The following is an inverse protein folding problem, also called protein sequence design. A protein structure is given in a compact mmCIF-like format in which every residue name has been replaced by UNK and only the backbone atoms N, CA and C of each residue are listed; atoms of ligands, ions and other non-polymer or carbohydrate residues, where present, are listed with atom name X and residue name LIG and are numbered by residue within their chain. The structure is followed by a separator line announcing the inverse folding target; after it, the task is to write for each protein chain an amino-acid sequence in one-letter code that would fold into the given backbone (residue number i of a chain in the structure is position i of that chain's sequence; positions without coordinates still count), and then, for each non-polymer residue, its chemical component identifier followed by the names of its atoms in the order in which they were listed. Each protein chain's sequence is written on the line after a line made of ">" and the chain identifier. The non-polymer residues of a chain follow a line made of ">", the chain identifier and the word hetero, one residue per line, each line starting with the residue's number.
data_IF_977101928170
#
_entry.id   IF_977101928170
#
_cell.length_a   1.000
_cell.length_b   1.000
_cell.length_c   1.000
_cell.angle_alpha   90.00
_cell.angle_beta   90.00
_cell.angle_gamma   90.00
#
_symmetry.space_group_name_H-M   'P 1'
#
loop_
_entity.id
_entity.type
_entity.pdbx_description
1 polymer ?
#
# COMPACT_ATOMS: atom_id res chain seq x y z
N UNK A 1 -5.00 -16.08 -17.24
CA UNK A 1 -5.84 -15.75 -15.84
C UNK A 1 -5.53 -17.20 -15.12
N UNK A 2 -4.87 -17.41 -13.79
CA UNK A 2 -5.15 -18.41 -13.00
C UNK A 2 -5.92 -19.22 -11.88
N UNK A 3 -6.16 -20.12 -12.19
CA UNK A 3 -7.69 -21.07 -11.53
C UNK A 3 -7.40 -20.85 -10.51
N UNK A 4 -7.04 -20.42 -9.78
CA UNK A 4 -6.89 -21.02 -8.13
C UNK A 4 -8.19 -19.38 -7.52
N UNK A 5 -8.75 -18.62 -7.78
CA UNK A 5 -10.10 -17.62 -7.03
C UNK A 5 -10.96 -18.34 -7.14
N UNK A 6 -11.56 -19.02 -8.42
CA UNK A 6 -12.49 -19.52 -8.33
C UNK A 6 -12.86 -20.93 -7.80
N UNK A 7 -11.39 -21.49 -7.25
CA UNK A 7 -11.50 -22.61 -6.49
C UNK A 7 -11.24 -22.61 -5.17
N UNK A 8 -10.97 -21.36 -4.64
CA UNK A 8 -11.04 -20.93 -3.56
C UNK A 8 -12.81 -20.24 -3.19
N UNK A 9 -13.32 -19.79 -4.46
CA UNK A 9 -14.70 -18.88 -4.01
C UNK A 9 -14.11 -17.39 -3.77
N UNK A 10 -13.17 -16.61 -3.42
CA UNK A 10 -12.76 -15.63 -3.26
C UNK A 10 -13.30 -14.73 -4.15
N UNK A 11 -13.96 -13.24 -3.22
CA UNK A 11 -14.21 -12.33 -3.96
C UNK A 11 -13.66 -11.16 -3.14
N UNK A 12 -12.84 -10.78 -3.95
CA UNK A 12 -11.84 -9.66 -3.65
C UNK A 12 -12.22 -8.21 -4.24
N UNK A 13 -13.70 -7.88 -5.03
CA UNK A 13 -14.46 -6.86 -5.26
C UNK A 13 -14.42 -6.00 -4.76
N UNK A 14 -14.66 -4.53 -4.94
CA UNK A 14 -14.50 -3.49 -4.24
C UNK A 14 -13.80 -3.81 -2.30
N UNK A 15 -13.16 -4.43 -2.16
CA UNK A 15 -12.06 -4.63 -0.75
C UNK A 15 -10.88 -3.46 -1.09
N UNK A 16 -10.74 -2.57 -0.23
CA UNK A 16 -9.67 -1.93 -0.46
C UNK A 16 -8.42 -2.62 0.30
N UNK A 17 -7.75 -2.12 -0.58
CA UNK A 17 -5.98 -2.85 -0.06
C UNK A 17 -4.90 -1.62 -0.36
N UNK A 18 -3.98 -2.02 -0.03
CA UNK A 18 -2.80 -1.22 -0.62
C UNK A 18 -1.62 -2.15 -0.19
N UNK A 19 -0.34 -1.70 -0.70
CA UNK A 19 0.98 -2.33 -0.67
C UNK A 19 1.66 -1.94 0.22
N UNK A 20 2.75 -2.97 0.78
CA UNK A 20 3.48 -2.54 1.66
C UNK A 20 5.12 -2.82 1.42
N UNK A 21 6.16 -3.14 1.41
CA UNK A 21 7.45 -3.43 1.26
C UNK A 21 8.38 -3.15 1.99
N UNK A 22 9.56 -4.17 2.14
CA UNK A 22 10.88 -3.73 2.58
C UNK A 22 12.30 -4.22 1.37
N UNK A 23 13.27 -3.72 1.04
CA UNK A 23 13.98 -3.62 0.57
C UNK A 23 15.74 -3.92 1.50
N UNK A 24 16.63 -4.67 0.80
CA UNK A 24 18.07 -4.10 0.97
C UNK A 24 18.50 -3.06 1.17
N UNK A 25 18.06 -3.16 -0.03
CA UNK A 25 18.59 -1.04 -0.50
C UNK A 25 18.17 -0.44 -0.97
N UNK A 26 18.19 1.18 -1.05
CA UNK A 26 17.16 2.31 -1.85
C UNK A 26 16.99 1.56 -3.32
N UNK A 27 17.55 0.95 -4.05
CA UNK A 27 17.33 0.32 -5.55
C UNK A 27 16.92 -0.90 -5.24
N UNK A 28 16.92 -1.53 -3.98
CA UNK A 28 16.58 -3.17 -4.12
C UNK A 28 14.95 -3.59 -4.66
N UNK A 29 14.60 -3.11 -5.55
CA UNK A 29 12.95 -3.10 -5.79
C UNK A 29 12.12 -3.04 -5.58
N UNK A 30 12.28 -2.10 -4.53
CA UNK A 30 10.48 -1.86 -3.42
C UNK A 30 9.74 -1.38 -4.73
N UNK A 31 10.03 -0.49 -5.38
CA UNK A 31 9.26 0.06 -6.26
C UNK A 31 8.21 -0.52 -7.20
N UNK A 32 8.90 -2.02 -7.76
CA UNK A 32 8.95 -2.87 -8.39
C UNK A 32 7.63 -3.69 -7.74
N UNK A 33 8.27 -4.35 -6.63
CA UNK A 33 7.27 -5.28 -5.48
C UNK A 33 5.93 -4.65 -5.15
N UNK A 34 6.00 -3.33 -4.79
CA UNK A 34 4.28 -2.22 -4.79
C UNK A 34 3.66 -2.22 -6.06
N UNK A 35 4.16 -1.92 -7.05
CA UNK A 35 3.64 -1.81 -8.19
C UNK A 35 3.08 -3.19 -9.09
N UNK A 36 3.73 -4.48 -8.53
CA UNK A 36 3.25 -5.26 -8.97
C UNK A 36 1.97 -5.86 -8.30
N UNK A 37 2.02 -5.54 -6.81
CA UNK A 37 1.06 -5.75 -5.82
C UNK A 37 -0.04 -5.37 -6.14
N UNK A 38 -0.03 -3.99 -6.39
CA UNK A 38 -1.04 -2.85 -7.23
C UNK A 38 -1.63 -3.62 -8.15
N UNK A 39 -1.05 -4.14 -9.07
CA UNK A 39 -1.60 -4.36 -10.20
C UNK A 39 -2.25 -5.85 -10.02
N UNK A 40 -2.23 -6.49 -9.07
CA UNK A 40 -2.28 -8.17 -8.66
C UNK A 40 -3.95 -7.58 -8.28
N UNK A 41 -4.04 -6.31 -7.47
CA UNK A 41 -5.34 -5.62 -6.35
C UNK A 41 -6.13 -5.36 -7.38
N UNK A 42 -5.51 -4.87 -8.80
CA UNK A 42 -6.94 -4.53 -9.93
C UNK A 42 -6.74 -5.23 -10.71
N UNK A 43 -6.49 -6.09 -10.79
CA UNK A 43 -6.94 -7.38 -11.44
C UNK A 43 -7.86 -8.10 -10.78
N UNK A 44 -7.91 -8.16 -9.38
CA UNK A 44 -8.90 -8.52 -8.30
C UNK A 44 -10.39 -7.80 -8.11
N UNK A 45 -10.12 -6.49 -9.50
CA UNK A 45 -11.50 -5.65 -8.60
C UNK A 45 -11.22 -5.01 -7.12
N UNK A 46 -10.28 -4.72 -6.55
CA UNK A 46 -9.96 -4.25 -5.68
C UNK A 46 -10.05 -3.17 -5.25
N UNK A 47 -10.19 -2.01 -4.73
CA UNK A 47 -9.82 -0.58 -4.69
C UNK A 47 -8.96 0.13 -3.99
N UNK A 48 -7.66 0.28 -4.51
CA UNK A 48 -6.26 0.74 -4.07
C UNK A 48 -6.04 2.22 -3.32
N UNK A 49 -5.79 2.22 -2.49
CA UNK A 49 -4.91 3.33 -1.70
C UNK A 49 -3.53 3.08 -1.26
N UNK A 50 -2.79 3.90 -1.37
CA UNK A 50 -1.28 4.31 -0.64
C UNK A 50 -1.50 5.39 0.23
N UNK A 51 -0.89 5.68 1.18
CA UNK A 51 -0.46 6.50 1.82
C UNK A 51 -1.03 7.92 1.72
N UNK A 52 -1.48 8.86 2.54
CA UNK A 52 -1.65 10.13 1.52
C UNK A 52 -1.22 11.18 3.33
N UNK A 53 -0.67 12.45 2.30
CA UNK A 53 0.39 13.40 2.51
C UNK A 53 -0.50 14.31 2.28
N UNK A 54 0.38 15.51 3.38
CA UNK A 54 -0.19 16.96 3.10
C UNK A 54 0.48 18.06 4.29
N UNK A 55 0.69 18.88 3.14
CA UNK A 55 1.37 19.99 4.00
C UNK A 55 0.84 21.35 4.11
N UNK A 56 0.52 21.51 5.73
CA UNK A 56 -0.07 22.06 6.18
C UNK A 56 0.26 23.46 5.62
N UNK A 57 1.39 24.12 5.49
CA UNK A 57 2.01 25.42 5.17
C UNK A 57 1.57 25.53 3.38
N UNK A 58 1.59 24.49 2.77
CA UNK A 58 1.55 25.40 0.94
C UNK A 58 0.12 24.53 0.92
N UNK A 59 -0.54 23.60 2.30
CA UNK A 59 -2.05 22.96 1.22
C UNK A 59 -1.67 22.02 0.19
N UNK A 60 -0.57 21.43 -0.09
CA UNK A 60 -0.29 20.69 -0.97
C UNK A 60 -0.88 19.31 -0.47
N UNK A 61 -1.69 18.50 -1.01
CA UNK A 61 -2.27 17.07 -1.28
C UNK A 61 -1.78 15.80 -1.87
N UNK A 62 -0.35 15.10 -1.67
CA UNK A 62 -0.58 13.96 -2.86
C UNK A 62 -0.46 12.89 -1.92
N UNK A 63 -0.49 11.61 -3.01
CA UNK A 63 -0.21 10.37 -1.73
C UNK A 63 1.19 9.12 -2.87
N UNK A 64 1.37 8.43 -2.31
CA UNK A 64 2.04 7.36 -3.12
C UNK A 64 1.61 6.32 -3.03
N UNK A 65 2.48 5.46 -3.87
CA UNK A 65 2.21 4.09 -4.29
C UNK A 65 1.84 2.75 -3.68
N UNK A 66 2.82 3.19 -2.00
CA UNK A 66 2.38 2.05 -0.98
C UNK A 66 3.57 2.84 -0.14
N UNK A 67 3.19 2.12 1.28
CA UNK A 67 4.64 2.37 2.25
C UNK A 67 5.87 1.39 1.74
N UNK A 68 7.51 1.99 1.67
CA UNK A 68 8.28 1.06 1.73
C UNK A 68 9.19 1.68 2.78
N UNK A 69 9.90 0.41 3.40
CA UNK A 69 10.94 0.48 3.98
C UNK A 69 12.84 -0.17 3.83
N UNK A 70 13.94 0.32 3.60
CA UNK A 70 15.34 -0.19 3.49
C UNK A 70 15.51 -0.69 4.93
N UNK A 71 15.43 -1.70 4.89
CA UNK A 71 16.13 -3.07 6.19
C UNK A 71 16.66 -3.80 5.79
N UNK A 72 18.10 -3.56 4.73
CA UNK A 72 19.41 -3.87 4.90
C UNK A 72 20.70 -3.51 5.62
N UNK A 73 21.54 -4.65 5.50
CA UNK A 73 23.26 -4.65 6.31
C UNK A 73 23.53 -3.45 6.85
N UNK A 74 23.06 -2.43 6.07
CA UNK A 74 23.36 -0.78 6.52
C UNK A 74 22.61 -0.05 7.17
N UNK A 75 21.29 -0.60 7.14
CA UNK A 75 19.86 -0.28 8.11
C UNK A 75 19.26 -0.90 8.46
N UNK A 76 19.51 -1.53 9.49
CA UNK A 76 18.50 -2.69 9.66
C UNK A 76 16.93 -2.53 10.42
N UNK A 77 16.71 -1.54 10.67
CA UNK A 77 15.76 -0.59 10.88
C UNK A 77 14.78 -0.65 10.27
N UNK A 78 13.42 0.23 10.74
CA UNK A 78 12.41 0.92 9.83
C UNK A 78 12.54 1.84 10.71
N UNK A 79 12.86 2.93 10.01
CA UNK A 79 12.84 4.49 10.49
C UNK A 79 11.72 5.28 11.12
N UNK A 80 11.63 6.43 11.68
CA UNK A 80 10.47 6.83 11.56
C UNK A 80 9.34 7.51 10.70
N UNK A 81 10.37 7.97 10.02
CA UNK A 81 9.77 8.08 8.24
C UNK A 81 9.17 7.08 7.82
N UNK A 82 9.62 5.78 7.41
CA UNK A 82 9.43 4.41 7.63
C UNK A 82 7.67 4.41 7.90
N UNK A 83 8.04 4.52 9.00
CA UNK A 83 7.11 4.02 9.91
C UNK A 83 5.59 5.13 10.04
N UNK A 84 5.47 6.53 9.96
CA UNK A 84 4.62 6.97 9.48
C UNK A 84 4.13 7.14 8.69
N UNK A 85 4.77 6.67 6.76
CA UNK A 85 4.48 6.57 5.72
C UNK A 85 3.74 5.18 6.05
N UNK A 86 3.86 4.01 6.25
CA UNK A 86 3.32 2.44 7.40
C UNK A 86 1.61 3.07 8.27
N UNK A 87 1.77 3.95 9.23
CA UNK A 87 1.06 4.48 9.81
C UNK A 87 -0.36 5.00 9.03
N UNK A 88 0.26 6.39 7.78
CA UNK A 88 -0.71 6.57 6.99
C UNK A 88 -1.33 5.94 5.88
N UNK A 89 -0.65 4.55 5.70
CA UNK A 89 -1.08 3.80 4.63
C UNK A 89 -2.56 3.10 5.47
N UNK A 90 -1.96 2.45 6.51
CA UNK A 90 -3.24 1.83 7.62
C UNK A 90 -3.92 2.80 8.05
N UNK A 91 -4.24 3.99 8.73
CA UNK A 91 -5.32 4.56 8.67
C UNK A 91 -6.14 5.13 7.34
N UNK A 92 -5.08 5.34 6.15
CA UNK A 92 -5.88 5.48 4.80
C UNK A 92 -7.09 4.89 4.24
N UNK A 93 -6.55 3.13 4.71
CA UNK A 93 -7.05 1.87 4.11
C UNK A 93 -8.41 2.39 5.13
N UNK A 94 -8.22 1.92 6.51
CA UNK A 94 -9.36 1.54 6.92
C UNK A 94 -10.24 2.79 7.60
N UNK A 95 -9.84 4.00 6.65
CA UNK A 95 -10.86 5.29 6.59
C UNK A 95 -11.51 5.33 5.38
N UNK A 96 -11.03 4.42 4.25
CA UNK A 96 -11.77 3.98 3.35
C UNK A 96 -13.03 3.29 3.56
N UNK A 97 -12.27 2.05 4.05
CA UNK A 97 -13.01 0.89 4.15
C UNK A 97 -14.55 0.76 5.13
N UNK A 98 -14.16 1.52 6.12
CA UNK A 98 -15.22 2.14 6.96
C UNK A 98 -16.05 3.18 6.56
N UNK A 99 -15.71 4.23 5.43
CA UNK A 99 -17.16 4.83 4.73
C UNK A 99 -17.85 3.94 4.14
N UNK A 100 -17.05 2.99 3.18
CA UNK A 100 -17.94 1.85 2.28
C UNK A 100 -18.90 1.23 3.02
N UNK A 101 -18.52 0.88 4.46
CA UNK A 101 -19.64 -0.11 5.14
C UNK A 101 -20.80 0.75 5.51
N UNK A 102 -21.04 2.16 5.11
CA UNK A 102 -21.73 2.74 5.50
C UNK A 102 -22.73 3.18 4.24
N UNK A 103 -22.07 3.11 3.19
CA UNK A 103 -22.59 3.29 2.11
C UNK A 103 -23.24 2.56 1.55
#
# INVERSE_FOLDING_TARGET
>A
MDNWNWKMKVDFTDKVGGAFTTAGGQVGGQGHVVVSLLLFMLNNRMIVAGPLYHNEVSGSIWGESGAAAITGPLDPGVSDEELDGARRLGERIARITKKRKGS
#
